data_IF_694663984434
#
_entry.id   IF_694663984434
#
_cell.length_a   1.000
_cell.length_b   1.000
_cell.length_c   1.000
_cell.angle_alpha   90.00
_cell.angle_beta   90.00
_cell.angle_gamma   90.00
#
_symmetry.space_group_name_H-M   'P 1'
#
loop_
_entity.id
_entity.type
_entity.pdbx_description
1 polymer ?
#
# COMPACT_ATOMS: atom_id res chain seq x y z
N UNK A 1 5.16 -18.95 16.90
CA UNK A 1 5.40 -18.41 17.84
C UNK A 1 6.53 -18.03 17.78
N UNK A 2 6.60 -16.89 18.00
CA UNK A 2 7.70 -15.74 17.85
C UNK A 2 9.17 -15.84 19.28
N UNK A 3 10.04 -16.03 18.88
CA UNK A 3 11.28 -16.46 19.87
C UNK A 3 12.15 -15.37 20.55
N UNK A 4 12.06 -14.55 19.37
CA UNK A 4 13.12 -13.51 19.34
C UNK A 4 12.74 -12.15 18.22
N UNK A 5 13.45 -10.74 18.61
CA UNK A 5 13.00 -9.76 17.83
C UNK A 5 13.61 -9.87 16.35
N UNK A 6 14.67 -10.25 16.37
CA UNK A 6 14.84 -11.06 15.15
C UNK A 6 14.60 -11.84 13.80
N UNK A 7 13.52 -12.95 14.86
CA UNK A 7 12.58 -13.68 14.50
C UNK A 7 11.17 -13.32 13.62
N UNK A 8 10.91 -12.55 14.43
CA UNK A 8 9.74 -11.01 13.98
C UNK A 8 10.58 -10.50 12.98
N UNK A 9 11.50 -9.71 12.86
CA UNK A 9 12.04 -9.18 11.48
C UNK A 9 12.14 -10.04 10.17
N UNK A 10 12.44 -10.92 10.71
CA UNK A 10 12.44 -12.49 9.40
C UNK A 10 11.56 -12.87 8.89
N UNK A 11 10.65 -12.38 9.46
CA UNK A 11 8.92 -12.96 9.11
C UNK A 11 7.85 -12.08 8.72
N UNK A 12 8.44 -10.89 8.13
CA UNK A 12 7.48 -9.49 7.99
C UNK A 12 7.76 -10.08 6.54
N UNK A 13 6.28 -10.17 6.22
CA UNK A 13 5.84 -10.39 4.45
C UNK A 13 5.22 -9.24 3.53
N UNK A 14 5.39 -8.89 2.56
CA UNK A 14 4.49 -7.98 1.99
C UNK A 14 3.07 -7.91 2.06
N UNK A 15 2.68 -6.61 2.31
CA UNK A 15 1.24 -6.74 2.03
C UNK A 15 0.26 -6.06 0.82
N UNK A 16 -0.59 -7.56 0.35
CA UNK A 16 -0.57 -7.03 -1.26
C UNK A 16 -1.78 -5.79 -1.38
N UNK A 17 -0.87 -5.02 -2.27
CA UNK A 17 -1.68 -3.84 -2.94
C UNK A 17 -3.47 -4.57 -3.18
N UNK A 18 -3.68 -3.51 -2.39
CA UNK A 18 -5.11 -2.78 -3.13
C UNK A 18 -4.87 -3.12 -4.67
N UNK A 19 -5.74 -3.81 -5.34
CA UNK A 19 -5.90 -3.39 -6.90
C UNK A 19 -6.24 -2.03 -7.00
N UNK A 20 -5.39 -1.23 -7.46
CA UNK A 20 -5.76 0.77 -7.74
C UNK A 20 -6.13 -0.50 -9.33
N UNK A 21 -8.18 -0.29 -9.25
CA UNK A 21 -8.72 0.52 -10.00
C UNK A 21 -8.07 1.73 -10.39
N UNK A 22 -7.44 1.87 -11.35
CA UNK A 22 -7.06 3.23 -12.40
C UNK A 22 -8.09 3.89 -11.96
N UNK A 23 -8.18 5.05 -11.40
CA UNK A 23 -9.29 6.37 -11.16
C UNK A 23 -9.91 5.93 -12.84
N UNK A 24 -11.24 5.56 -12.80
CA UNK A 24 -11.69 5.25 -13.79
C UNK A 24 -11.80 6.69 -14.93
N UNK A 25 -11.51 8.04 -14.78
CA UNK A 25 -10.80 8.74 -15.73
C UNK A 25 -9.26 9.02 -16.22
N UNK A 26 -8.49 7.99 -15.50
CA UNK A 26 -6.94 7.57 -16.04
C UNK A 26 -7.32 6.21 -17.24
N UNK A 27 -8.06 5.22 -16.93
CA UNK A 27 -8.58 4.31 -17.68
C UNK A 27 -9.05 4.54 -19.09
N UNK A 28 -10.00 5.24 -18.74
CA UNK A 28 -10.97 5.93 -19.98
C UNK A 28 -9.47 6.63 -21.00
N UNK A 29 -8.93 7.33 -20.80
CA UNK A 29 -7.66 8.06 -21.05
C UNK A 29 -6.49 7.54 -21.92
N UNK A 30 -6.32 6.36 -21.22
CA UNK A 30 -5.29 5.49 -21.63
C UNK A 30 -5.60 5.18 -23.49
N UNK A 31 -6.92 4.43 -23.47
CA UNK A 31 -7.56 4.08 -24.86
C UNK A 31 -7.27 4.30 -25.89
N UNK A 32 -7.74 5.69 -25.69
CA UNK A 32 -8.03 6.97 -26.19
C UNK A 32 -6.86 7.95 -26.74
N UNK A 33 -5.60 7.60 -25.62
CA UNK A 33 -4.38 8.40 -25.74
C UNK A 33 -3.81 7.42 -26.95
N UNK A 34 -3.52 5.74 -26.56
CA UNK A 34 -2.93 4.81 -27.77
C UNK A 34 -3.68 4.59 -29.02
N UNK A 35 -5.25 4.79 -29.39
CA UNK A 35 -5.22 5.20 -30.99
C UNK A 35 -5.10 6.28 -31.06
N UNK A 36 -4.69 7.47 -30.57
CA UNK A 36 -4.32 9.12 -30.98
C UNK A 36 -2.88 8.41 -31.50
N UNK A 37 -2.32 7.92 -30.67
CA UNK A 37 -0.50 7.58 -31.15
C UNK A 37 -0.47 6.44 -32.28
N UNK A 38 -1.67 5.79 -32.33
CA UNK A 38 -1.65 4.77 -33.49
C UNK A 38 -1.44 5.73 -35.01
N UNK A 39 -3.12 6.40 -34.80
CA UNK A 39 -2.93 7.35 -35.99
C UNK A 39 -2.00 8.50 -36.37
N UNK A 40 -1.33 8.83 -35.79
CA UNK A 40 -0.17 9.33 -36.41
C UNK A 40 0.45 9.58 -37.53
N UNK A 41 0.75 9.61 -38.47
CA UNK A 41 1.39 8.89 -39.37
C UNK A 41 2.42 8.59 -39.18
N UNK A 42 3.41 9.83 -39.11
CA UNK A 42 5.10 9.88 -38.42
C UNK A 42 5.33 10.75 -36.90
N UNK A 43 5.93 9.54 -36.55
CA UNK A 43 6.06 10.69 -34.82
C UNK A 43 7.44 11.30 -34.57
N UNK A 44 6.72 12.60 -34.62
CA UNK A 44 7.36 13.79 -34.98
C UNK A 44 7.32 14.48 -33.45
N UNK A 45 8.33 15.24 -33.08
CA UNK A 45 8.37 16.68 -32.06
C UNK A 45 6.93 16.88 -31.98
N UNK A 46 6.89 18.05 -33.52
CA UNK A 46 5.69 18.60 -33.59
C UNK A 46 4.62 18.16 -33.18
N UNK A 47 4.56 16.43 -34.02
CA UNK A 47 3.11 15.97 -34.37
C UNK A 47 2.36 15.26 -32.44
N UNK A 48 3.69 15.01 -31.75
CA UNK A 48 3.89 15.20 -29.94
C UNK A 48 3.30 16.25 -29.59
N UNK A 49 3.81 17.80 -29.70
CA UNK A 49 3.72 18.75 -29.65
C UNK A 49 1.96 18.85 -29.83
N UNK A 50 1.65 18.79 -30.64
CA UNK A 50 0.46 19.08 -31.28
C UNK A 50 -1.03 18.29 -30.20
N UNK A 51 -0.75 17.37 -30.06
CA UNK A 51 -1.24 15.88 -29.57
C UNK A 51 -1.76 16.10 -27.41
N UNK A 52 -0.56 16.96 -27.05
CA UNK A 52 -0.20 17.04 -25.95
C UNK A 52 -1.08 18.18 -25.86
N UNK A 53 -0.57 19.18 -26.90
CA UNK A 53 -1.37 20.79 -26.27
C UNK A 53 -3.23 20.43 -26.51
N UNK A 54 -3.59 19.95 -27.09
CA UNK A 54 -5.00 19.40 -27.25
C UNK A 54 -5.24 18.24 -26.03
N UNK A 55 -4.80 17.58 -25.74
CA UNK A 55 -4.95 16.97 -24.63
C UNK A 55 -3.91 17.06 -23.40
N UNK A 56 -3.82 17.60 -22.75
CA UNK A 56 -2.79 18.19 -21.84
C UNK A 56 -2.75 17.01 -20.57
N UNK A 57 -3.80 16.12 -20.25
CA UNK A 57 -3.75 14.95 -19.45
C UNK A 57 -3.06 13.88 -19.84
N UNK A 58 -2.73 13.82 -21.53
CA UNK A 58 -1.32 12.65 -21.93
C UNK A 58 -0.06 12.69 -22.19
N UNK A 59 0.35 14.26 -20.90
CA UNK A 59 1.72 14.17 -20.63
C UNK A 59 2.19 12.83 -19.91
N UNK A 60 1.88 12.21 -19.13
CA UNK A 60 2.53 11.16 -18.25
C UNK A 60 2.25 10.08 -18.89
N UNK A 61 1.17 9.88 -20.05
CA UNK A 61 1.28 8.58 -20.90
C UNK A 61 2.76 8.58 -21.99
N UNK A 62 2.78 9.84 -22.23
CA UNK A 62 4.10 9.99 -23.16
C UNK A 62 5.35 9.61 -22.53
N UNK A 63 5.73 10.52 -20.87
CA UNK A 63 6.53 10.01 -20.09
C UNK A 63 6.65 8.43 -19.88
N UNK A 64 5.59 7.76 -19.56
CA UNK A 64 5.63 6.15 -19.25
C UNK A 64 6.52 5.84 -21.01
N UNK A 65 6.11 6.20 -22.00
CA UNK A 65 7.21 5.27 -23.27
C UNK A 65 8.13 5.59 -23.32
N UNK A 66 8.48 7.12 -22.80
CA UNK A 66 10.00 7.11 -22.55
C UNK A 66 10.40 6.67 -21.49
N UNK A 67 9.44 5.57 -20.25
CA UNK A 67 10.51 4.85 -19.25
C UNK A 67 10.41 5.70 -17.96
N UNK A 68 9.71 7.09 -17.57
CA UNK A 68 9.15 7.75 -17.01
C UNK A 68 8.26 7.49 -15.72
N UNK A 69 8.51 7.37 -14.57
CA UNK A 69 7.37 7.57 -13.52
C UNK A 69 6.39 8.67 -13.50
N UNK A 70 5.69 8.82 -12.86
CA UNK A 70 5.06 9.83 -12.79
C UNK A 70 5.61 10.78 -11.61
N UNK A 71 6.41 10.36 -10.60
CA UNK A 71 6.99 10.82 -9.81
C UNK A 71 8.51 12.10 -10.45
N UNK A 72 9.23 10.85 -11.33
CA UNK A 72 10.65 10.75 -12.33
C UNK A 72 9.98 12.39 -13.28
N UNK A 73 8.94 12.01 -14.29
CA UNK A 73 8.38 13.43 -14.86
C UNK A 73 8.15 14.79 -13.81
N UNK A 74 7.30 14.94 -13.04
CA UNK A 74 7.32 15.84 -11.54
C UNK A 74 8.64 16.51 -11.59
N UNK A 75 10.13 15.71 -11.48
CA UNK A 75 11.12 16.18 -10.97
C UNK A 75 11.94 16.79 -11.77
N UNK A 76 11.49 16.10 -13.50
CA UNK A 76 12.35 16.88 -14.14
C UNK A 76 11.99 17.72 -14.75
N UNK A 77 10.29 17.75 -14.66
CA UNK A 77 9.34 19.08 -14.91
C UNK A 77 10.42 20.13 -13.89
N UNK A 78 10.18 19.72 -12.64
CA UNK A 78 10.56 21.14 -11.98
C UNK A 78 12.09 21.29 -11.96
N UNK A 79 12.48 20.83 -12.16
CA UNK A 79 14.22 21.05 -12.92
C UNK A 79 14.45 21.59 -13.81
N UNK A 80 13.55 21.34 -14.68
CA UNK A 80 14.00 21.85 -16.20
C UNK A 80 12.95 23.20 -16.39
N UNK A 81 12.30 23.11 -15.88
CA UNK A 81 10.42 24.45 -16.21
C UNK A 81 10.70 24.75 -14.39
N UNK A 82 10.77 25.15 -13.86
CA UNK A 82 10.95 25.59 -12.83
C UNK A 82 9.25 24.95 -11.93
N UNK A 83 8.39 24.25 -12.31
CA UNK A 83 6.85 23.65 -12.14
C UNK A 83 7.31 22.29 -11.82
N UNK A 84 6.64 21.27 -11.56
CA UNK A 84 5.87 20.06 -11.69
C UNK A 84 4.89 19.81 -12.16
N UNK A 85 4.29 20.95 -12.78
CA UNK A 85 2.39 20.58 -13.38
C UNK A 85 2.62 20.98 -14.48
N UNK A 86 1.88 19.95 -15.84
CA UNK A 86 2.65 19.69 -17.16
C UNK A 86 1.17 20.36 -18.09
N UNK A 87 -0.39 20.60 -17.27
CA UNK A 87 -1.22 21.17 -17.62
C UNK A 87 -0.73 22.26 -18.83
N UNK A 88 -0.08 23.40 -17.81
CA UNK A 88 0.02 24.89 -18.43
C UNK A 88 1.05 24.79 -19.47
N UNK A 89 1.99 24.05 -18.86
CA UNK A 89 3.38 23.62 -20.21
C UNK A 89 2.80 22.73 -21.20
N UNK A 90 2.02 21.97 -21.44
CA UNK A 90 1.48 21.09 -22.37
C UNK A 90 0.69 22.44 -23.43
N UNK A 91 0.19 23.51 -22.96
CA UNK A 91 -0.81 24.38 -23.51
C UNK A 91 0.09 25.33 -24.10
N UNK A 92 0.94 26.07 -23.67
CA UNK A 92 2.08 27.29 -24.18
C UNK A 92 2.84 27.48 -24.35
N UNK A 93 3.85 25.55 -24.21
CA UNK A 93 5.36 25.48 -24.53
C UNK A 93 5.35 23.97 -24.98
N UNK A 94 4.21 23.95 -25.21
CA UNK A 94 4.00 21.94 -25.86
C UNK A 94 5.73 21.62 -26.53
N UNK A 95 5.98 22.51 -27.47
CA UNK A 95 7.25 21.69 -28.51
C UNK A 95 8.27 21.82 -27.51
N UNK A 96 8.58 22.73 -26.59
CA UNK A 96 9.54 22.72 -25.83
C UNK A 96 9.85 21.15 -24.82
N UNK A 97 8.22 21.19 -24.10
CA UNK A 97 8.35 20.50 -23.28
C UNK A 97 8.69 19.06 -23.96
N UNK A 98 8.28 18.81 -25.57
CA UNK A 98 8.59 17.13 -26.31
C UNK A 98 9.89 17.14 -26.54
N UNK A 99 10.09 18.60 -26.85
CA UNK A 99 11.67 18.77 -27.44
C UNK A 99 12.90 17.92 -26.07
N UNK A 100 12.45 19.14 -24.68
CA UNK A 100 13.14 18.40 -23.49
C UNK A 100 12.53 16.70 -23.60
N UNK A 101 11.60 16.63 -23.08
CA UNK A 101 11.52 15.05 -23.29
C UNK A 101 12.21 13.90 -24.42
N UNK A 102 12.79 14.05 -25.23
CA UNK A 102 13.04 13.88 -26.45
C UNK A 102 14.55 13.70 -26.04
N UNK A 103 15.28 14.90 -25.93
CA UNK A 103 16.62 14.77 -26.08
C UNK A 103 17.20 14.11 -24.69
N UNK A 104 16.32 14.51 -23.68
CA UNK A 104 16.74 13.87 -21.98
C UNK A 104 16.79 12.03 -22.34
N UNK A 105 15.33 11.87 -22.54
CA UNK A 105 14.70 10.05 -22.85
C UNK A 105 14.42 9.49 -23.96
N UNK A 106 15.04 10.15 -25.10
CA UNK A 106 14.42 9.46 -26.11
C UNK A 106 12.88 9.27 -26.63
N UNK A 107 12.37 10.39 -26.18
CA UNK A 107 10.81 10.64 -26.47
C UNK A 107 10.20 10.03 -27.71
N UNK A 108 10.64 10.16 -28.53
CA UNK A 108 9.90 10.07 -30.03
C UNK A 108 10.36 8.68 -30.73
N UNK A 109 11.63 7.96 -30.21
CA UNK A 109 12.33 6.68 -30.74
C UNK A 109 11.73 6.17 -29.84
N UNK A 110 11.20 5.99 -28.49
CA UNK A 110 10.74 4.92 -27.56
C UNK A 110 9.19 4.86 -28.42
N UNK A 111 8.52 6.02 -28.78
CA UNK A 111 6.85 6.17 -28.88
C UNK A 111 7.46 5.12 -30.46
N UNK A 112 7.76 5.19 -31.28
CA UNK A 112 8.01 4.56 -32.67
C UNK A 112 8.49 3.10 -32.34
N UNK A 113 9.62 2.85 -31.03
CA UNK A 113 9.68 1.22 -30.82
C UNK A 113 8.45 0.52 -30.73
N UNK A 114 7.32 1.14 -29.64
CA UNK A 114 6.21 0.77 -28.82
C UNK A 114 5.29 0.37 -29.77
N UNK A 115 5.29 1.38 -30.64
CA UNK A 115 3.90 1.38 -31.86
C UNK A 115 4.14 0.21 -32.74
N UNK A 116 5.15 0.01 -32.94
CA UNK A 116 5.44 -1.11 -34.01
C UNK A 116 5.97 -2.43 -33.31
N UNK A 117 6.30 -2.76 -31.80
CA UNK A 117 5.93 -4.14 -30.83
C UNK A 117 5.02 -4.96 -31.59
N UNK A 118 5.33 -5.91 -31.68
CA UNK A 118 4.45 -6.94 -31.36
C UNK A 118 4.16 -7.39 -30.13
N UNK A 119 3.50 -7.00 -29.29
CA UNK A 119 3.45 -7.87 -27.57
C UNK A 119 3.20 -8.72 -27.97
N UNK A 120 3.78 -10.21 -27.13
CA UNK A 120 3.55 -11.48 -26.86
C UNK A 120 3.21 -11.52 -25.54
N UNK A 121 2.69 -12.82 -25.32
CA UNK A 121 2.86 -13.11 -23.72
C UNK A 121 3.88 -13.62 -22.70
N UNK A 122 5.08 -13.13 -23.57
CA UNK A 122 6.38 -13.72 -23.22
C UNK A 122 6.67 -11.91 -22.85
N UNK A 123 6.41 -11.09 -23.90
CA UNK A 123 6.71 -9.81 -23.14
C UNK A 123 5.61 -9.39 -21.53
N UNK A 124 4.56 -9.62 -21.96
CA UNK A 124 3.90 -9.09 -20.75
C UNK A 124 4.36 -10.06 -19.28
N UNK A 125 5.01 -11.26 -19.51
CA UNK A 125 5.36 -12.07 -18.78
C UNK A 125 7.10 -11.49 -18.21
N UNK A 126 7.81 -10.83 -19.35
CA UNK A 126 8.64 -9.90 -18.76
C UNK A 126 8.57 -9.11 -17.98
N UNK A 127 7.37 -8.13 -18.62
CA UNK A 127 7.02 -6.91 -17.60
C UNK A 127 6.67 -7.42 -16.12
N UNK A 128 6.12 -8.51 -15.94
CA UNK A 128 5.55 -8.37 -14.74
C UNK A 128 6.64 -9.04 -13.95
N UNK A 129 7.46 -9.98 -14.33
CA UNK A 129 8.60 -10.19 -13.65
C UNK A 129 9.52 -8.95 -13.82
N UNK A 130 10.08 -7.88 -14.56
CA UNK A 130 10.79 -7.15 -14.25
C UNK A 130 9.85 -6.10 -13.05
N UNK A 131 8.75 -5.89 -13.42
CA UNK A 131 7.95 -5.02 -12.08
C UNK A 131 7.87 -5.85 -10.71
N UNK A 132 8.01 -7.33 -11.13
CA UNK A 132 7.88 -8.23 -9.58
C UNK A 132 9.57 -8.41 -8.75
N UNK A 133 10.99 -7.85 -9.78
CA UNK A 133 11.94 -8.06 -9.47
C UNK A 133 13.06 -6.20 -9.57
N UNK A 134 12.06 -5.87 -9.95
CA UNK A 134 12.22 -4.27 -9.43
C UNK A 134 11.41 -3.73 -8.14
N UNK A 135 10.17 -4.72 -7.94
CA UNK A 135 9.30 -4.36 -6.84
C UNK A 135 9.69 -6.23 -6.58
N UNK A 136 10.79 -6.27 -5.83
CA UNK A 136 10.73 -7.48 -4.84
C UNK A 136 9.89 -7.22 -3.81
N UNK A 137 8.52 -8.11 -3.53
CA UNK A 137 7.52 -7.17 -3.15
C UNK A 137 6.68 -7.49 -4.31
N UNK A 138 5.93 -8.50 -5.04
CA UNK A 138 3.91 -8.74 -4.77
C UNK A 138 3.75 -9.59 -6.01
N UNK A 139 3.28 -11.09 -5.49
CA UNK A 139 2.25 -11.56 -6.12
C UNK A 139 2.21 -12.86 -4.82
N UNK A 140 1.35 -13.50 -4.51
CA UNK A 140 0.24 -13.99 -4.84
C UNK A 140 -0.86 -14.18 -4.12
N UNK A 141 -1.55 -13.23 -3.09
CA UNK A 141 -2.66 -12.58 -2.07
C UNK A 141 -3.36 -11.93 -3.10
N UNK A 142 -4.60 -11.81 -3.20
CA UNK A 142 -5.65 -11.11 -3.25
C UNK A 142 -5.96 -9.52 -3.06
N UNK A 143 -6.01 -8.23 -3.23
CA UNK A 143 -5.23 -7.21 -2.22
C UNK A 143 -6.55 -7.02 -1.65
N UNK A 144 -6.68 -7.70 -0.29
CA UNK A 144 -7.05 -7.64 0.85
C UNK A 144 -6.13 -6.83 1.81
N UNK A 145 -6.48 -5.71 2.49
CA UNK A 145 -6.18 -4.99 3.49
C UNK A 145 -5.51 -6.04 4.56
N UNK A 146 -4.76 -5.39 5.59
CA UNK A 146 -4.24 -6.62 7.14
C UNK A 146 -5.64 -6.58 8.15
N UNK A 147 -6.69 -5.59 8.13
CA UNK A 147 -7.58 -5.42 8.65
C UNK A 147 -8.76 -6.60 7.98
N UNK A 148 -8.96 -6.40 6.80
CA UNK A 148 -9.35 -7.28 6.01
C UNK A 148 -9.35 -8.92 6.28
N UNK A 149 -8.14 -9.23 6.55
CA UNK A 149 -7.70 -10.55 6.93
C UNK A 149 -8.04 -10.74 8.12
N UNK A 150 -7.74 -10.22 9.29
CA UNK A 150 -8.32 -10.21 10.63
C UNK A 150 -9.67 -9.98 10.72
N UNK A 151 -10.53 -9.67 10.03
CA UNK A 151 -12.21 -9.41 9.88
C UNK A 151 -12.27 -11.35 9.64
N UNK A 152 -11.70 -11.90 8.28
CA UNK A 152 -11.99 -12.49 7.91
C UNK A 152 -11.84 -14.16 8.77
N UNK A 153 -10.60 -13.40 9.85
CA UNK A 153 -10.42 -14.51 10.98
C UNK A 153 -11.41 -14.23 11.92
N UNK A 154 -11.91 -13.38 12.69
CA UNK A 154 -12.88 -13.13 13.14
C UNK A 154 -14.25 -14.03 12.74
N UNK A 155 -14.47 -13.86 11.55
CA UNK A 155 -15.82 -14.09 10.96
C UNK A 155 -15.80 -15.71 10.77
N UNK A 156 -14.61 -16.19 10.30
CA UNK A 156 -14.91 -17.50 10.27
C UNK A 156 -14.82 -18.49 11.73
N UNK A 157 -14.17 -17.95 12.73
CA UNK A 157 -14.56 -18.03 13.79
C UNK A 157 -15.88 -17.86 14.94
N UNK A 158 -16.39 -17.23 13.76
CA UNK A 158 -18.06 -16.83 14.06
C UNK A 158 -18.14 -15.95 15.64
N UNK A 159 -17.39 -15.19 15.44
CA UNK A 159 -17.24 -14.34 16.98
C UNK A 159 -18.40 -13.11 16.80
N UNK A 160 -18.95 -12.55 17.47
CA UNK A 160 -19.55 -11.40 17.58
C UNK A 160 -18.35 -10.59 17.68
N UNK A 161 -18.48 -9.90 17.16
CA UNK A 161 -17.41 -8.44 16.86
C UNK A 161 -17.88 -7.18 15.88
N UNK A 162 -17.36 -6.12 16.62
CA UNK A 162 -17.01 -5.01 16.23
C UNK A 162 -16.33 -4.31 15.69
N UNK A 163 -15.95 -3.82 14.00
CA UNK A 163 -14.48 -3.43 13.96
C UNK A 163 -14.54 -1.31 13.71
N UNK A 164 -13.32 -0.73 13.85
CA UNK A 164 -12.69 0.53 13.67
C UNK A 164 -13.22 1.08 15.23
N UNK A 165 -13.04 0.55 15.92
CA UNK A 165 -14.03 1.32 17.58
C UNK A 165 -13.30 1.75 18.37
N UNK A 166 -13.72 1.91 19.26
CA UNK A 166 -13.01 2.56 20.65
C UNK A 166 -13.72 1.57 21.79
N UNK A 167 -12.44 1.18 22.66
CA UNK A 167 -12.72 0.12 23.62
C UNK A 167 -12.75 1.09 24.67
N UNK A 168 -13.25 0.74 26.22
CA UNK A 168 -13.25 1.58 27.15
C UNK A 168 -12.21 0.53 28.46
N UNK A 169 -11.11 0.89 28.74
CA UNK A 169 -10.15 0.54 30.05
C UNK A 169 -10.76 0.33 31.26
N UNK A 170 -9.99 1.22 32.01
CA UNK A 170 -10.14 1.47 33.53
C UNK A 170 -10.53 2.64 33.84
N UNK A 171 -10.34 3.25 33.00
CA UNK A 171 -10.67 4.96 33.75
C UNK A 171 -11.35 5.47 32.12
N UNK A 172 -10.53 5.17 31.14
CA UNK A 172 -10.14 5.76 29.86
C UNK A 172 -10.72 5.28 28.51
N UNK A 173 -11.06 5.75 27.22
CA UNK A 173 -10.70 4.82 26.10
C UNK A 173 -9.93 4.73 25.26
N UNK A 174 -10.16 3.66 24.59
CA UNK A 174 -8.48 3.89 23.48
C UNK A 174 -9.20 3.20 21.73
N UNK A 175 -8.87 3.67 20.79
CA UNK A 175 -9.12 3.18 19.80
C UNK A 175 -8.45 1.98 19.56
N UNK A 176 -9.44 0.90 18.67
CA UNK A 176 -9.32 -0.66 18.16
C UNK A 176 -9.82 -0.59 16.86
N UNK A 177 -8.79 -1.53 16.30
CA UNK A 177 -9.27 -1.78 14.47
C UNK A 177 -10.53 -3.01 14.74
N UNK A 178 -10.41 -3.84 16.43
CA UNK A 178 -11.47 -4.80 16.39
C UNK A 178 -11.82 -5.04 17.98
N UNK A 179 -13.20 -5.62 18.31
CA UNK A 179 -13.01 -5.38 19.04
C UNK A 179 -14.06 -6.86 19.64
N UNK A 180 -14.28 -7.36 20.10
CA UNK A 180 -15.14 -8.74 20.65
C UNK A 180 -15.68 -8.76 22.32
N UNK A 181 -16.77 -8.98 22.67
CA UNK A 181 -17.89 -8.96 21.36
C UNK A 181 -18.39 -8.00 21.14
N UNK A 182 -18.20 -6.58 21.60
CA UNK A 182 -18.20 -5.44 20.60
C UNK A 182 -17.51 -4.11 21.53
N UNK A 183 -17.64 -2.85 20.88
CA UNK A 183 -17.06 -2.27 21.42
C UNK A 183 -17.48 -1.17 23.04
N UNK A 184 -17.07 -0.70 23.04
CA UNK A 184 -17.01 0.33 24.39
C UNK A 184 -16.74 -0.64 25.87
N UNK A 185 -17.75 -0.38 26.66
CA UNK A 185 -17.43 -1.51 28.09
C UNK A 185 -17.56 -2.66 27.83
N UNK A 186 -18.06 -3.20 26.73
CA UNK A 186 -18.41 -5.06 26.78
C UNK A 186 -16.68 -5.36 25.93
N UNK A 187 -15.89 -4.27 25.66
CA UNK A 187 -14.75 -5.01 24.32
C UNK A 187 -14.29 -5.70 26.31
N UNK A 188 -13.84 -7.16 25.66
CA UNK A 188 -13.23 -8.05 26.54
C UNK A 188 -11.64 -8.40 25.53
N UNK A 189 -11.93 -8.40 23.95
CA UNK A 189 -10.85 -8.66 23.50
C UNK A 189 -10.70 -7.79 22.49
N UNK A 190 -9.48 -7.11 22.33
CA UNK A 190 -9.40 -5.99 21.46
C UNK A 190 -7.83 -6.04 20.45
N UNK A 191 -7.62 -6.07 19.65
CA UNK A 191 -6.40 -5.64 18.48
C UNK A 191 -6.35 -4.57 17.82
N UNK A 192 -5.28 -4.21 17.23
CA UNK A 192 -4.71 -3.90 15.73
C UNK A 192 -4.17 -4.37 15.12
N UNK A 193 -4.28 -4.05 13.89
CA UNK A 193 -3.76 -4.49 12.88
C UNK A 193 -2.98 -3.22 11.74
N UNK A 194 -1.76 -3.11 12.21
CA UNK A 194 -0.47 -2.50 11.28
C UNK A 194 -0.20 -3.31 10.05
N UNK A 195 -0.81 -2.49 9.25
CA UNK A 195 0.31 -3.01 7.83
C UNK A 195 1.38 -1.68 7.52
N UNK A 196 2.32 -2.12 6.66
CA UNK A 196 3.89 -0.97 6.16
C UNK A 196 4.41 -1.63 5.37
N UNK A 197 4.05 -0.61 4.51
CA UNK A 197 4.43 -1.51 2.82
C UNK A 197 4.98 -0.09 1.40
N UNK A 198 4.43 1.06 2.05
CA UNK A 198 4.87 2.22 1.50
C UNK A 198 5.63 3.69 2.32
N UNK A 199 6.54 4.08 1.52
CA UNK A 199 7.26 5.57 2.72
C UNK A 199 6.99 6.84 2.65
N UNK A 200 5.12 6.55 2.68
CA UNK A 200 4.65 7.30 3.09
C UNK A 200 3.88 8.03 4.69
N UNK A 201 4.08 9.11 4.76
CA UNK A 201 3.93 9.66 6.20
C UNK A 201 2.23 9.51 6.56
N UNK A 202 2.27 8.48 7.65
CA UNK A 202 1.35 8.68 8.82
C UNK A 202 1.64 7.87 9.75
N UNK A 203 2.96 7.50 10.24
CA UNK A 203 3.98 6.51 11.14
C UNK A 203 3.75 7.16 12.47
N UNK A 204 4.14 8.56 13.14
CA UNK A 204 3.97 8.61 14.79
C UNK A 204 2.64 8.09 15.23
N UNK A 205 1.77 7.85 14.73
CA UNK A 205 0.52 7.42 15.26
C UNK A 205 -0.10 6.12 15.57
N UNK A 206 0.59 5.22 15.03
CA UNK A 206 0.43 3.67 14.83
C UNK A 206 0.61 2.76 15.78
N UNK A 207 2.17 3.45 16.07
CA UNK A 207 2.94 2.82 17.36
C UNK A 207 1.95 2.86 18.72
N UNK A 208 2.17 4.53 18.69
CA UNK A 208 1.01 5.17 19.79
C UNK A 208 -0.16 4.96 20.32
N UNK A 209 -0.99 4.65 19.41
CA UNK A 209 -2.25 3.62 19.40
C UNK A 209 -1.97 2.77 20.23
N UNK A 210 -1.15 1.89 20.06
CA UNK A 210 -1.16 0.46 20.44
C UNK A 210 -0.16 0.65 21.67
N UNK A 211 0.52 1.52 22.08
CA UNK A 211 0.92 1.50 23.61
C UNK A 211 -0.13 2.53 24.36
N UNK A 212 -1.43 2.96 23.29
CA UNK A 212 -2.43 3.80 24.47
C UNK A 212 -3.18 2.37 24.49
N UNK A 213 -3.98 1.47 23.48
CA UNK A 213 -4.05 0.28 24.19
C UNK A 213 -3.68 -0.49 25.46
N UNK A 214 -2.23 -1.02 25.44
CA UNK A 214 -1.87 -1.57 26.05
C UNK A 214 -2.02 -0.60 27.56
N UNK A 215 -1.78 1.11 27.41
CA UNK A 215 -2.01 1.37 28.79
C UNK A 215 -3.40 1.52 29.23
N UNK A 216 -4.63 1.13 28.81
CA UNK A 216 -5.92 1.57 29.16
C UNK A 216 -6.55 0.51 29.30
N UNK A 217 -5.84 -0.47 28.77
CA UNK A 217 -6.65 -1.97 29.28
C UNK A 217 -6.82 -2.59 30.88
N UNK A 218 -8.04 -3.37 31.01
CA UNK A 218 -8.33 -3.96 31.82
C UNK A 218 -7.31 -5.06 32.23
N UNK A 219 -6.94 -5.73 33.02
CA UNK A 219 -6.48 -7.08 33.38
C UNK A 219 -7.06 -7.93 32.72
N UNK A 220 -8.17 -8.05 32.82
CA UNK A 220 -9.24 -9.08 32.18
C UNK A 220 -9.52 -8.89 30.59
N UNK A 221 -8.75 -7.83 30.44
CA UNK A 221 -8.63 -7.71 28.38
C UNK A 221 -7.95 -7.76 27.82
N UNK A 222 -7.97 -8.71 26.84
CA UNK A 222 -7.04 -9.42 25.60
C UNK A 222 -6.02 -8.21 24.48
N UNK A 223 -5.50 -7.59 24.43
CA UNK A 223 -4.78 -6.80 23.28
C UNK A 223 -3.88 -7.71 22.37
N UNK A 224 -4.22 -7.86 21.02
CA UNK A 224 -3.63 -8.50 20.26
C UNK A 224 -3.54 -7.58 19.27
N UNK A 225 -1.86 -7.41 18.29
CA UNK A 225 -1.20 -6.72 17.65
C UNK A 225 -0.81 -7.79 16.50
N UNK A 226 -1.17 -7.47 15.30
CA UNK A 226 -0.46 -8.12 14.12
C UNK A 226 -0.01 -6.67 13.16
N UNK A 227 1.26 -7.05 13.03
CA UNK A 227 1.80 -6.43 12.23
C UNK A 227 2.10 -7.03 10.98
N UNK A 228 2.44 -6.43 9.80
CA UNK A 228 2.84 -6.93 8.69
C UNK A 228 3.52 -5.55 7.71
N UNK A 229 4.19 -5.99 7.03
CA UNK A 229 4.85 -5.53 5.81
C UNK A 229 5.98 -4.98 5.39
N UNK A 230 7.04 -5.11 4.75
CA UNK A 230 8.44 -4.90 4.36
C UNK A 230 8.87 -3.66 5.13
N UNK A 231 7.85 -2.68 5.26
CA UNK A 231 8.40 -1.25 5.77
C UNK A 231 8.79 -1.38 7.38
N UNK A 232 8.43 -2.10 7.91
CA UNK A 232 8.39 -2.42 9.47
C UNK A 232 10.30 -2.54 9.50
N UNK A 233 11.45 -3.30 8.13
CA UNK A 233 12.34 -3.78 8.22
C UNK A 233 13.32 -2.16 8.32
N UNK A 234 12.30 -1.11 7.50
CA UNK A 234 12.93 0.39 8.00
C UNK A 234 12.59 1.03 9.08
N UNK A 235 11.88 0.70 9.93
CA UNK A 235 11.15 1.19 11.45
C UNK A 235 11.48 0.31 12.54
N UNK A 236 12.50 -0.26 12.25
CA UNK A 236 12.84 -0.88 13.58
C UNK A 236 13.13 -0.79 14.75
N UNK A 237 13.15 0.33 15.13
CA UNK A 237 12.87 1.46 16.13
C UNK A 237 11.21 1.56 16.55
N UNK A 238 10.50 1.73 15.82
CA UNK A 238 8.81 1.27 16.65
C UNK A 238 9.11 0.04 16.40
N UNK A 239 9.21 -1.30 15.22
CA UNK A 239 9.29 -2.57 16.09
C UNK A 239 9.60 -2.97 16.85
N UNK A 240 10.53 -2.82 17.41
CA UNK A 240 11.49 -2.93 19.26
C UNK A 240 10.36 -1.98 20.45
N UNK A 241 9.99 -0.73 19.72
CA UNK A 241 8.50 -0.98 21.18
C UNK A 241 7.75 -1.70 21.09
N UNK A 242 6.85 -2.73 20.15
CA UNK A 242 5.46 -2.99 20.48
C UNK A 242 6.22 -4.56 20.53
N UNK A 243 7.39 -5.00 20.17
CA UNK A 243 7.86 -6.10 21.07
C UNK A 243 8.45 -5.93 22.55
N UNK A 244 8.62 -4.77 22.65
CA UNK A 244 9.09 -4.71 23.71
C UNK A 244 7.92 -4.73 25.09
N UNK A 245 6.59 -3.98 24.52
CA UNK A 245 5.50 -3.96 25.00
C UNK A 245 5.06 -5.64 25.14
N UNK A 246 5.00 -6.88 24.44
CA UNK A 246 5.38 -7.99 24.14
C UNK A 246 5.75 -8.65 25.39
N UNK A 247 6.80 -8.52 25.24
CA UNK A 247 7.95 -8.74 25.87
C UNK A 247 8.11 -8.69 28.21
N UNK A 248 6.73 -7.44 27.64
CA UNK A 248 6.77 -7.27 29.16
C UNK A 248 5.31 -7.48 29.26
N UNK A 249 5.01 -8.76 28.74
CA UNK A 249 3.04 -8.55 28.80
C UNK A 249 1.87 -7.31 29.04
N UNK A 250 2.82 -6.23 28.41
CA UNK A 250 1.79 -5.19 28.46
C UNK A 250 0.76 -5.41 27.13
N UNK A 251 1.01 -5.81 25.90
CA UNK A 251 -0.02 -6.95 25.34
C UNK A 251 0.13 -8.19 25.18
N UNK A 252 -1.06 -9.11 24.94
CA UNK A 252 -1.18 -10.85 25.42
C UNK A 252 -0.71 -11.25 23.82
N UNK A 253 -0.40 -10.77 22.80
CA UNK A 253 -0.22 -11.15 21.73
C UNK A 253 0.55 -10.53 20.99
N UNK A 254 1.52 -10.66 19.64
CA UNK A 254 2.13 -10.21 18.47
C UNK A 254 2.38 -10.57 17.45
N UNK A 255 1.97 -10.91 16.21
CA UNK A 255 2.04 -11.43 15.30
C UNK A 255 2.41 -11.07 14.09
N UNK A 256 2.52 -11.68 13.01
CA UNK A 256 2.99 -11.62 11.61
C UNK A 256 1.77 -12.49 10.76
N UNK A 257 1.64 -12.17 9.50
CA UNK A 257 0.88 -12.92 8.62
C UNK A 257 1.10 -14.09 8.55
N UNK A 258 2.55 -14.56 8.43
CA UNK A 258 3.55 -16.17 8.64
C UNK A 258 2.64 -16.46 10.15
N UNK A 259 2.15 -16.47 10.91
CA UNK A 259 1.65 -16.46 12.13
C UNK A 259 0.13 -16.50 12.74
N UNK A 260 -0.37 -16.29 11.48
CA UNK A 260 -2.34 -15.97 11.45
C UNK A 260 -2.76 -17.23 12.73
N UNK A 261 -2.69 -18.50 12.14
CA UNK A 261 -2.40 -19.74 12.91
C UNK A 261 -2.24 -19.49 14.28
N UNK A 262 -0.96 -19.39 14.37
CA UNK A 262 -1.19 -18.94 16.08
C UNK A 262 -2.24 -17.83 16.75
N UNK A 263 -2.16 -16.83 15.87
CA UNK A 263 -3.53 -15.92 16.05
C UNK A 263 -4.56 -16.57 16.73
N UNK A 264 -5.44 -16.89 15.87
CA UNK A 264 -6.41 -17.83 16.13
C UNK A 264 -6.49 -19.02 17.09
N UNK A 265 -5.60 -19.84 17.56
CA UNK A 265 -5.77 -20.57 18.19
C UNK A 265 -5.44 -19.66 19.42
N UNK A 266 -4.88 -18.40 20.05
CA UNK A 266 -4.46 -17.50 21.21
C UNK A 266 -6.07 -17.22 20.90
N UNK A 267 -6.50 -16.23 20.32
CA UNK A 267 -8.02 -15.19 20.09
C UNK A 267 -8.96 -16.56 20.64
N UNK A 268 -9.10 -17.83 19.97
CA UNK A 268 -9.76 -19.05 20.32
C UNK A 268 -9.23 -19.53 22.06
N UNK A 269 -8.70 -19.63 22.49
CA UNK A 269 -8.15 -19.64 23.98
C UNK A 269 -8.54 -18.53 24.99
N UNK A 270 -8.02 -17.58 24.31
CA UNK A 270 -9.13 -16.57 25.16
C UNK A 270 -10.21 -16.33 25.50
N UNK A 271 -10.81 -16.50 24.31
CA UNK A 271 -12.48 -16.30 24.21
C UNK A 271 -13.43 -17.45 24.96
N UNK A 272 -12.47 -18.45 24.58
CA UNK A 272 -12.47 -20.10 25.70
C UNK A 272 -12.43 -19.26 27.46
N UNK A 273 -11.16 -19.09 27.64
CA UNK A 273 -11.20 -18.30 28.91
C UNK A 273 -12.27 -17.36 29.66
N UNK A 274 -13.02 -16.65 28.33
CA UNK A 274 -13.82 -15.46 28.60
C UNK A 274 -14.73 -16.19 28.62
N UNK A 275 -15.33 -17.01 28.37
CA UNK A 275 -16.95 -17.98 28.40
C UNK A 275 -17.74 -17.13 26.90
N UNK A 276 -17.13 -16.32 26.38
CA UNK A 276 -17.32 -15.97 24.70
C UNK A 276 -17.80 -16.88 23.74
N UNK A 277 -17.26 -17.96 23.71
CA UNK A 277 -17.36 -19.31 22.85
C UNK A 277 -17.16 -20.70 23.75
N UNK A 278 -17.90 -21.64 23.31
CA UNK A 278 -18.57 -22.82 24.30
C UNK A 278 -17.30 -23.73 23.87
#
# INVERSE_FOLDING_TARGET
MLQSFDDLLSQLRPIAPHSRVLDTSLEEGVESFAEAIRKIPEVTIDQLAELIRKHPNWVPFLALCAGLTLEQLKNALQIHFGTAGWYRLAQRQARELITFLDQEYGLTAAVVADRTRVWTLAHVLKERLLWSRQRGVRSTASGRSLEDIVEGVLRHLGFQYEMRTMFRGRTETAPCDFAIPAGGSQAQIVGAAKGFDSTGSKLSDAVREVERMAQVRRPTQYVYVIVDGVGWRRRQSDLKRLWALFERGEIDGLYTMSHLDDFKADIEAASRRLSIIS
#
